data_IF_403915641549
#
_entry.id   IF_403915641549
#
_cell.length_a   1.000
_cell.length_b   1.000
_cell.length_c   1.000
_cell.angle_alpha   90.00
_cell.angle_beta   90.00
_cell.angle_gamma   90.00
#
_symmetry.space_group_name_H-M   'P 1'
#
loop_
_entity.id
_entity.type
_entity.pdbx_description
1 polymer ?
#
# COMPACT_ATOMS: atom_id res chain seq x y z
N UNK A 1 -17.12 -16.52 29.59
CA UNK A 1 -17.19 -16.46 28.27
C UNK A 1 -17.45 -15.46 27.16
N UNK A 2 -17.92 -13.96 27.59
CA UNK A 2 -17.89 -13.09 26.50
C UNK A 2 -16.60 -12.64 26.01
N UNK A 3 -15.85 -12.80 26.98
CA UNK A 3 -14.48 -12.34 26.29
C UNK A 3 -13.62 -13.62 25.80
N UNK A 4 -14.02 -14.52 25.69
CA UNK A 4 -13.37 -16.00 24.85
C UNK A 4 -13.75 -15.77 23.75
N UNK A 5 -15.07 -15.72 23.76
CA UNK A 5 -16.07 -15.43 22.32
C UNK A 5 -15.68 -14.20 21.35
N UNK A 6 -15.07 -12.83 22.24
CA UNK A 6 -14.79 -12.47 21.12
C UNK A 6 -12.87 -12.29 20.64
N UNK A 7 -12.31 -12.93 21.60
CA UNK A 7 -11.02 -13.73 21.01
C UNK A 7 -11.13 -15.09 20.17
N UNK A 8 -12.21 -15.75 19.67
CA UNK A 8 -12.25 -16.52 18.95
C UNK A 8 -12.76 -15.81 17.90
N UNK A 9 -14.23 -14.99 18.07
CA UNK A 9 -14.05 -14.33 16.45
C UNK A 9 -12.74 -13.70 16.07
N UNK A 10 -12.04 -12.80 16.23
CA UNK A 10 -10.92 -11.96 16.12
C UNK A 10 -10.15 -13.17 15.19
N UNK A 11 -9.81 -14.19 16.31
CA UNK A 11 -8.98 -15.23 15.60
C UNK A 11 -9.55 -15.92 14.27
N UNK A 12 -10.75 -16.66 13.78
CA UNK A 12 -11.22 -16.97 13.06
C UNK A 12 -11.20 -16.23 11.90
N UNK A 13 -11.55 -14.93 11.92
CA UNK A 13 -11.72 -13.98 11.04
C UNK A 13 -10.04 -13.49 10.65
N UNK A 14 -9.04 -13.71 11.34
CA UNK A 14 -7.73 -13.64 10.76
C UNK A 14 -7.19 -14.60 10.07
N UNK A 15 -7.54 -15.62 10.63
CA UNK A 15 -7.41 -17.32 9.46
C UNK A 15 -7.64 -17.39 8.17
N UNK A 16 -9.48 -16.84 8.19
CA UNK A 16 -10.03 -16.90 6.87
C UNK A 16 -9.58 -15.88 6.31
N UNK A 17 -8.82 -14.35 6.58
CA UNK A 17 -7.67 -13.40 5.45
C UNK A 17 -6.37 -14.08 5.52
N UNK A 18 -5.86 -14.95 6.43
CA UNK A 18 -4.28 -15.36 5.77
C UNK A 18 -4.76 -16.36 4.31
N UNK A 19 -5.82 -17.24 4.72
CA UNK A 19 -6.24 -17.88 3.38
C UNK A 19 -6.79 -17.18 2.13
N UNK A 20 -7.38 -16.44 2.63
CA UNK A 20 -7.91 -15.52 1.17
C UNK A 20 -6.38 -14.41 0.68
N UNK A 21 -5.66 -13.85 1.59
CA UNK A 21 -4.29 -13.16 0.90
C UNK A 21 -3.50 -14.42 0.50
N UNK A 22 -3.13 -15.37 0.66
CA UNK A 22 -2.57 -16.80 -0.31
C UNK A 22 -2.99 -16.94 -1.21
N UNK A 23 -4.48 -16.67 -0.98
CA UNK A 23 -4.86 -17.15 -2.62
C UNK A 23 -5.05 -16.39 -3.74
N UNK A 24 -5.21 -14.85 -3.33
CA UNK A 24 -4.47 -13.81 -4.25
C UNK A 24 -2.86 -13.83 -4.44
N UNK A 25 -2.00 -13.72 -3.61
CA UNK A 25 -0.87 -13.91 -3.91
C UNK A 25 -0.25 -15.46 -5.13
N UNK A 26 -0.95 -16.53 -4.81
CA UNK A 26 -0.72 -17.98 -5.86
C UNK A 26 -1.30 -17.58 -7.18
N UNK A 27 -2.34 -16.35 -7.24
CA UNK A 27 -3.05 -16.16 -8.88
C UNK A 27 -2.27 -14.77 -8.72
N UNK A 28 -1.57 -13.92 -8.71
CA UNK A 28 -0.30 -13.01 -9.17
C UNK A 28 0.51 -13.69 -9.63
N UNK A 29 1.07 -14.58 -8.88
CA UNK A 29 2.38 -14.68 -9.35
C UNK A 29 1.99 -16.01 -10.82
N UNK A 30 0.71 -16.63 -11.04
CA UNK A 30 0.49 -16.81 -12.36
C UNK A 30 0.16 -15.98 -13.50
N UNK A 31 0.17 -14.47 -13.04
CA UNK A 31 -0.45 -13.58 -14.00
C UNK A 31 0.94 -12.87 -14.40
N UNK A 32 2.12 -12.85 -13.57
CA UNK A 32 2.84 -12.20 -13.38
C UNK A 32 3.88 -12.06 -14.83
N UNK A 33 3.87 -13.31 -15.50
CA UNK A 33 4.92 -14.15 -16.93
C UNK A 33 4.08 -13.07 -18.04
N UNK A 34 2.97 -12.92 -18.08
CA UNK A 34 2.33 -11.87 -19.48
C UNK A 34 2.56 -11.04 -19.87
N UNK A 35 1.95 -10.30 -18.69
CA UNK A 35 1.47 -8.58 -18.73
C UNK A 35 3.07 -7.79 -18.02
N UNK A 36 4.09 -7.73 -18.06
CA UNK A 36 4.97 -7.51 -18.22
C UNK A 36 6.21 -7.23 -19.29
N UNK A 37 5.59 -8.34 -20.28
CA UNK A 37 5.81 -8.12 -21.96
C UNK A 37 5.07 -7.19 -23.28
N UNK A 38 3.89 -6.60 -22.64
CA UNK A 38 3.06 -5.69 -23.35
C UNK A 38 2.75 -5.00 -22.94
N UNK A 39 3.08 -4.45 -21.49
CA UNK A 39 2.75 -3.03 -20.94
C UNK A 39 3.95 -2.02 -21.79
N UNK A 40 5.25 -2.39 -21.62
CA UNK A 40 6.09 -0.99 -21.74
C UNK A 40 6.24 -0.46 -22.84
N UNK A 41 5.68 -0.63 -24.33
CA UNK A 41 5.31 0.01 -24.91
C UNK A 41 4.44 1.05 -25.39
N UNK A 42 3.59 1.20 -24.63
CA UNK A 42 2.57 2.09 -24.76
C UNK A 42 1.93 2.56 -23.32
N UNK A 43 3.18 2.57 -22.29
CA UNK A 43 2.55 3.36 -20.74
C UNK A 43 2.31 4.66 -20.72
N UNK A 44 0.79 4.64 -21.01
CA UNK A 44 0.05 6.09 -20.43
C UNK A 44 0.06 6.61 -18.97
N UNK A 45 0.44 7.60 -18.88
CA UNK A 45 -0.07 8.21 -17.53
C UNK A 45 -0.98 7.85 -16.50
N UNK A 46 -2.02 7.75 -17.11
CA UNK A 46 -3.44 6.71 -16.84
C UNK A 46 -2.89 5.27 -16.27
N UNK A 47 -2.42 4.59 -16.98
CA UNK A 47 -2.45 2.79 -16.46
C UNK A 47 -0.96 3.05 -15.33
N UNK A 48 -0.45 3.79 -15.29
CA UNK A 48 0.47 3.88 -14.42
C UNK A 48 -0.17 4.77 -12.86
N UNK A 49 -1.18 5.07 -12.83
CA UNK A 49 -1.82 5.82 -12.17
C UNK A 49 -2.99 4.57 -11.58
N UNK A 50 -3.48 3.73 -12.26
CA UNK A 50 -4.55 2.86 -12.46
C UNK A 50 -3.97 1.39 -11.30
N UNK A 51 -2.90 1.67 -11.53
CA UNK A 51 -1.62 0.65 -10.90
C UNK A 51 -1.12 0.66 -10.06
N UNK A 52 -0.77 1.77 -9.53
CA UNK A 52 -0.06 2.56 -8.21
C UNK A 52 -1.46 2.92 -7.42
N UNK A 53 -2.67 3.50 -7.89
CA UNK A 53 -3.65 3.63 -7.34
C UNK A 53 -4.77 1.94 -6.75
N UNK A 54 -4.75 1.11 -7.47
CA UNK A 54 -5.06 0.33 -6.91
C UNK A 54 -4.28 -0.80 -6.01
N UNK A 55 -3.07 -0.98 -6.25
CA UNK A 55 -2.05 -1.29 -5.25
C UNK A 55 -2.35 -0.66 -3.29
N UNK A 56 -2.16 0.41 -3.92
CA UNK A 56 -2.52 1.14 -2.51
C UNK A 56 -4.37 0.77 -1.75
N UNK A 57 -5.07 0.86 -2.54
CA UNK A 57 -6.49 0.86 -2.04
C UNK A 57 -6.20 -1.10 -1.96
N UNK A 58 -5.75 -1.76 -2.27
CA UNK A 58 -5.25 -2.99 -1.70
C UNK A 58 -5.32 -3.34 -0.50
N UNK A 59 -3.74 -2.01 -0.13
CA UNK A 59 -3.37 -2.30 1.42
C UNK A 59 -4.07 -1.72 2.02
N UNK A 60 -5.08 -0.12 1.56
CA UNK A 60 -5.98 0.16 3.09
C UNK A 60 -6.84 -0.86 2.64
N UNK A 61 -7.40 -1.48 2.06
CA UNK A 61 -7.83 -3.17 2.56
C UNK A 61 -7.48 -4.04 3.60
N UNK A 62 -6.28 -4.08 3.41
CA UNK A 62 -5.63 -5.19 4.43
C UNK A 62 -5.45 -4.01 6.26
N UNK A 63 -5.33 -2.82 5.38
CA UNK A 63 -5.11 -2.13 6.62
C UNK A 63 -6.41 -1.98 7.99
N UNK A 64 -8.04 -2.38 7.22
CA UNK A 64 -9.01 -2.53 7.43
C UNK A 64 -8.98 -3.68 8.88
N UNK A 65 -7.99 -4.62 8.27
CA UNK A 65 -7.87 -5.54 9.70
C UNK A 65 -6.25 -5.21 10.82
N UNK A 66 -5.98 -4.30 11.04
CA UNK A 66 -5.12 -3.84 11.66
C UNK A 66 -3.47 -4.43 11.48
N UNK A 67 -3.50 -4.75 12.24
CA UNK A 67 -1.89 -5.12 12.70
C UNK A 67 -1.52 -6.02 11.16
N UNK A 68 -2.19 -6.69 10.49
CA UNK A 68 -1.75 -7.37 8.95
C UNK A 68 -1.73 -6.07 7.82
N UNK A 69 -2.54 -5.46 8.39
CA UNK A 69 -2.52 -4.08 7.29
C UNK A 69 -0.85 -3.51 7.41
N UNK A 70 -0.47 -3.19 8.99
CA UNK A 70 0.44 -2.46 9.51
C UNK A 70 1.42 -3.37 9.17
N UNK A 71 1.65 -4.73 8.85
CA UNK A 71 2.84 -5.70 8.39
C UNK A 71 2.86 -5.84 6.94
N UNK A 72 2.06 -5.61 6.17
CA UNK A 72 2.04 -5.43 4.89
C UNK A 72 2.21 -4.21 4.33
N UNK A 73 2.06 -2.53 4.59
CA UNK A 73 2.44 -1.75 4.44
C UNK A 73 3.85 -1.40 4.58
N UNK A 74 4.17 -2.11 5.99
CA UNK A 74 5.35 -2.16 6.52
C UNK A 74 6.92 -2.68 5.27
N UNK A 75 6.59 -3.61 5.25
CA UNK A 75 6.81 -4.67 4.36
C UNK A 75 7.55 -4.06 2.70
N UNK A 76 6.06 -3.47 2.54
CA UNK A 76 6.13 -2.36 1.25
C UNK A 76 7.01 -1.55 1.51
N UNK A 77 7.23 -0.69 2.03
CA UNK A 77 7.95 0.67 2.25
C UNK A 77 9.69 -0.41 2.47
N UNK A 78 9.88 -1.37 2.96
CA UNK A 78 10.87 -1.61 2.86
C UNK A 78 11.81 -2.40 1.73
N UNK A 79 10.45 -3.03 1.12
CA UNK A 79 10.96 -3.32 -0.11
C UNK A 79 11.28 -3.16 -1.40
N UNK A 80 10.59 -1.05 -1.32
CA UNK A 80 10.63 -0.52 -1.90
C UNK A 80 12.49 -0.08 -1.73
N UNK A 81 12.56 0.17 -0.70
CA UNK A 81 13.88 0.99 -0.37
C UNK A 81 14.75 -0.25 -0.57
N UNK A 82 15.26 -1.42 -0.33
CA UNK A 82 15.27 -2.65 -0.82
C UNK A 82 15.88 -2.48 -2.36
N UNK A 83 14.96 -2.20 -2.85
CA UNK A 83 14.66 -2.39 -4.80
C UNK A 83 15.57 -0.98 -5.28
N UNK A 84 15.41 0.42 -4.18
CA UNK A 84 16.37 1.08 -5.12
C UNK A 84 17.88 1.15 -4.73
N UNK A 85 18.44 0.34 -3.49
CA UNK A 85 19.72 -0.34 -3.17
C UNK A 85 20.01 -0.91 -4.38
N UNK A 86 19.75 -2.23 -5.23
CA UNK A 86 19.46 -3.23 -5.91
C UNK A 86 20.39 -2.57 -7.28
N UNK A 87 19.31 -1.59 -7.39
CA UNK A 87 19.40 -0.61 -8.80
C UNK A 87 20.69 0.00 -8.85
N UNK A 88 21.13 0.68 -7.46
CA UNK A 88 22.20 1.59 -7.38
C UNK A 88 22.96 0.34 -7.58
N UNK A 89 23.07 -0.51 -6.84
CA UNK A 89 24.44 -1.27 -6.90
C UNK A 89 24.39 -2.31 -8.94
N UNK A 90 23.44 -2.21 -9.28
CA UNK A 90 23.05 -2.81 -10.75
C UNK A 90 23.53 -2.37 -11.88
N UNK A 91 23.21 -0.72 -11.68
CA UNK A 91 23.82 0.14 -12.49
C UNK A 91 25.16 0.54 -12.59
N UNK A 92 25.74 0.81 -11.32
CA UNK A 92 26.71 1.51 -11.21
C UNK A 92 26.27 3.09 -10.95
N UNK A 93 25.38 3.57 -10.11
CA UNK A 93 25.12 4.59 -10.20
C UNK A 93 24.56 4.71 -8.55
N UNK A 94 25.72 6.26 -8.10
CA UNK A 94 24.97 6.42 -6.89
C UNK A 94 24.03 6.52 -6.02
N UNK A 95 23.69 6.13 -4.99
CA UNK A 95 22.28 5.97 -4.15
C UNK A 95 21.79 7.17 -4.40
N UNK A 96 22.56 8.48 -4.14
CA UNK A 96 21.86 9.92 -4.27
C UNK A 96 21.28 10.40 -5.32
N UNK A 97 22.06 10.05 -6.52
CA UNK A 97 21.39 10.00 -8.23
C UNK A 97 20.03 9.26 -8.35
N UNK A 98 20.22 8.16 -7.89
CA UNK A 98 18.74 7.65 -8.16
C UNK A 98 17.67 8.21 -7.04
N UNK A 99 18.20 7.96 -5.82
CA UNK A 99 17.34 8.79 -4.84
C UNK A 99 16.58 10.21 -5.44
N UNK A 100 17.53 10.84 -6.04
CA UNK A 100 17.01 12.64 -6.29
C UNK A 100 16.16 12.11 -7.71
N UNK A 101 16.17 10.96 -8.79
CA UNK A 101 15.54 10.79 -9.92
C UNK A 101 13.80 10.30 -9.22
N UNK A 102 14.16 9.35 -7.98
CA UNK A 102 12.91 8.87 -7.30
C UNK A 102 12.66 9.82 -6.33
N UNK A 103 13.01 10.89 -6.15
CA UNK A 103 12.28 11.90 -5.06
C UNK A 103 11.58 12.43 -5.55
N UNK A 104 11.67 12.83 -7.21
CA UNK A 104 9.99 13.42 -8.18
C UNK A 104 9.49 12.42 -7.77
N UNK A 105 9.34 11.35 -7.63
CA UNK A 105 8.37 10.43 -7.63
C UNK A 105 7.96 9.38 -6.40
N UNK A 106 8.59 9.04 -6.22
CA UNK A 106 8.71 7.84 -4.99
C UNK A 106 8.53 8.51 -3.84
N UNK A 107 8.56 10.20 -3.62
CA UNK A 107 8.32 10.90 -2.37
C UNK A 107 6.63 11.09 -2.32
N UNK A 108 5.61 10.99 -3.36
CA UNK A 108 4.38 10.93 -3.46
C UNK A 108 3.78 9.72 -2.81
N UNK A 109 4.59 8.65 -3.29
CA UNK A 109 3.93 7.40 -3.18
C UNK A 109 4.67 6.89 -1.52
N UNK A 110 5.91 7.29 -1.11
CA UNK A 110 6.28 6.83 0.22
C UNK A 110 5.13 8.10 0.91
N UNK A 111 4.74 8.90 0.65
CA UNK A 111 4.02 9.79 1.66
C UNK A 111 2.39 9.13 1.41
N UNK A 112 2.05 8.86 0.69
CA UNK A 112 0.97 7.71 0.55
C UNK A 112 0.90 6.42 1.04
N UNK A 113 2.12 5.56 0.92
CA UNK A 113 2.13 4.31 2.25
C UNK A 113 2.09 5.12 3.44
N UNK A 114 2.54 5.84 3.80
CA UNK A 114 2.77 6.63 5.41
C UNK A 114 1.61 7.04 5.78
N UNK A 115 0.27 7.31 4.68
CA UNK A 115 -0.81 7.44 4.68
C UNK A 115 -1.93 6.57 5.10
N UNK A 116 -1.52 5.36 4.45
CA UNK A 116 -1.74 3.65 4.59
C UNK A 116 -1.82 3.57 5.69
N UNK A 117 -0.33 3.91 6.25
CA UNK A 117 -0.10 3.17 7.41
C UNK A 117 -0.73 3.60 8.71
N UNK A 118 -1.12 5.05 8.73
CA UNK A 118 -1.92 5.55 9.22
C UNK A 118 -3.08 5.08 9.40
N UNK A 119 -3.69 4.55 8.27
CA UNK A 119 -4.87 3.99 8.71
C UNK A 119 -4.96 2.73 9.90
N UNK A 120 -4.02 1.96 9.11
CA UNK A 120 -3.68 1.17 10.07
C UNK A 120 -3.68 0.88 11.41
N UNK A 121 -2.55 1.98 12.07
CA UNK A 121 -2.50 2.40 13.43
C UNK A 121 -3.99 3.13 13.78
N UNK A 122 -4.94 3.37 13.06
CA UNK A 122 -5.97 4.19 13.70
C UNK A 122 -7.16 2.95 14.11
N UNK A 123 -6.98 1.86 13.30
CA UNK A 123 -7.87 0.86 13.71
C UNK A 123 -7.31 -0.36 14.53
N UNK A 124 -5.82 -0.02 14.36
CA UNK A 124 -4.91 -1.07 15.71
C UNK A 124 -5.40 0.06 17.30
N UNK A 125 -5.72 1.03 17.14
CA UNK A 125 -5.99 1.79 18.09
C UNK A 125 -7.62 1.30 18.34
N UNK A 126 -8.35 1.54 17.73
CA UNK A 126 -9.72 0.87 17.75
C UNK A 126 -9.56 -0.64 18.37
N UNK A 127 -9.06 -1.75 17.73
CA UNK A 127 -8.78 -2.96 18.25
C UNK A 127 -8.46 -2.45 19.44
N UNK A 128 -7.24 -2.62 20.27
CA UNK A 128 -6.75 -2.06 21.61
C UNK A 128 -7.86 -1.81 22.82
N UNK A 129 -8.61 -0.38 22.12
CA UNK A 129 -9.96 -0.09 22.84
C UNK A 129 -10.89 -0.66 23.04
N UNK A 130 -11.29 -1.53 22.07
CA UNK A 130 -12.03 -2.69 22.00
C UNK A 130 -11.88 -4.29 22.95
N UNK A 131 -10.70 -4.32 22.96
CA UNK A 131 -10.23 -5.51 23.68
C UNK A 131 -9.80 -5.36 24.62
N UNK A 132 -8.60 -4.69 24.86
CA UNK A 132 -8.13 -4.14 26.48
C UNK A 132 -8.70 -3.38 26.91
N UNK A 133 -8.80 -2.41 27.15
CA UNK A 133 -9.46 -1.00 27.67
C UNK A 133 -10.96 -1.26 27.51
N UNK A 134 -12.23 -2.08 26.97
CA UNK A 134 -13.32 -1.86 26.73
C UNK A 134 -13.81 -0.58 26.85
N UNK A 135 -13.18 0.24 26.60
CA UNK A 135 -13.57 1.97 26.36
C UNK A 135 -14.93 1.69 25.34
N UNK A 136 -14.76 1.32 24.57
CA UNK A 136 -15.71 0.64 23.19
C UNK A 136 -16.62 -0.31 22.99
N UNK A 137 -17.68 0.30 23.42
CA UNK A 137 -19.29 -1.09 23.26
C UNK A 137 -19.28 -2.06 22.34
N UNK A 138 -19.11 -1.44 20.94
CA UNK A 138 -18.81 -2.66 19.94
C UNK A 138 -17.74 -1.59 18.66
N UNK A 139 -17.30 -2.67 18.24
CA UNK A 139 -15.76 -2.68 17.40
C UNK A 139 -16.70 -2.17 15.83
N UNK A 140 -17.47 -2.92 16.19
CA UNK A 140 -18.51 -2.30 14.30
C UNK A 140 -18.80 -0.87 14.14
N UNK A 141 -19.23 -0.51 15.30
CA UNK A 141 -20.35 0.89 15.08
C UNK A 141 -19.06 2.00 15.02
N UNK A 142 -17.60 1.56 15.93
CA UNK A 142 -16.51 3.01 15.62
C UNK A 142 -15.88 2.76 14.16
N UNK A 143 -15.83 1.48 13.68
CA UNK A 143 -15.78 0.96 12.34
C UNK A 143 -16.43 2.01 11.40
N UNK A 144 -17.95 1.89 11.56
CA UNK A 144 -18.56 2.21 10.63
C UNK A 144 -18.66 4.27 10.94
N UNK A 145 -18.12 4.60 11.97
CA UNK A 145 -17.54 6.10 12.12
C UNK A 145 -16.90 6.48 11.42
N UNK A 146 -15.46 5.73 11.74
CA UNK A 146 -14.07 5.67 10.89
C UNK A 146 -14.50 5.83 9.39
N UNK A 147 -15.10 4.76 8.88
CA UNK A 147 -14.73 4.88 7.61
C UNK A 147 -15.93 5.67 6.95
N UNK A 148 -17.44 6.35 7.70
CA UNK A 148 -17.89 7.44 7.34
C UNK A 148 -17.10 9.17 7.25
N UNK A 149 -16.42 9.07 8.46
CA UNK A 149 -16.23 9.93 9.16
C UNK A 149 -14.15 10.50 8.93
N UNK A 150 -13.65 9.57 8.76
CA UNK A 150 -11.78 10.06 8.91
C UNK A 150 -11.58 8.96 7.61
N UNK A 151 -12.17 8.24 6.57
CA UNK A 151 -11.59 7.68 5.82
C UNK A 151 -11.37 8.05 4.21
N UNK A 152 -12.74 8.61 4.25
CA UNK A 152 -12.84 9.27 3.00
C UNK A 152 -11.99 10.18 2.57
N UNK A 153 -11.31 11.37 3.20
CA UNK A 153 -10.07 12.29 3.77
C UNK A 153 -9.32 11.86 3.25
N UNK A 154 -8.44 10.81 3.89
CA UNK A 154 -7.53 10.14 3.82
C UNK A 154 -7.08 9.48 2.13
N UNK A 155 -8.66 9.09 1.73
CA UNK A 155 -8.62 8.74 0.38
C UNK A 155 -8.65 9.37 -0.82
N UNK A 156 -9.09 10.19 -0.49
CA UNK A 156 -8.92 11.89 -1.26
C UNK A 156 -7.35 12.03 -1.47
N UNK A 157 -6.83 12.28 -0.24
CA UNK A 157 -5.36 12.45 -0.26
C UNK A 157 -4.44 11.59 -1.24
N UNK A 158 -4.80 10.24 -0.53
CA UNK A 158 -3.73 9.50 -1.17
C UNK A 158 -4.44 9.49 -3.02
N UNK A 159 -5.71 9.69 -3.45
CA UNK A 159 -5.77 9.94 -4.70
C UNK A 159 -4.86 11.04 -5.65
N UNK A 160 -4.90 12.38 -5.01
CA UNK A 160 -4.28 13.42 -5.41
C UNK A 160 -2.96 13.16 -5.19
N UNK A 161 -2.06 12.85 -4.73
CA UNK A 161 -0.79 12.48 -4.61
C UNK A 161 -0.54 11.55 -5.44
N UNK A 162 -0.88 10.36 -5.66
CA UNK A 162 -1.01 9.64 -6.66
C UNK A 162 -0.95 9.92 -7.94
N UNK A 163 -2.06 10.80 -8.28
CA UNK A 163 -2.31 11.27 -9.51
C UNK A 163 -1.27 12.13 -9.74
N UNK A 164 -1.12 13.58 -9.29
CA UNK A 164 0.25 14.30 -9.13
C UNK A 164 1.28 13.57 -9.68
N UNK A 165 1.61 12.64 -8.80
CA UNK A 165 3.13 11.63 -8.65
C UNK A 165 2.88 10.48 -10.09
N UNK A 166 1.80 10.67 -10.47
CA UNK A 166 1.56 9.66 -11.99
C UNK A 166 1.63 10.60 -13.04
N UNK A 167 1.50 12.12 -13.40
CA UNK A 167 2.04 13.02 -13.82
C UNK A 167 3.55 13.51 -14.14
N UNK A 168 4.05 13.63 -12.98
CA UNK A 168 5.28 13.74 -12.79
C UNK A 168 6.40 13.08 -13.22
N UNK A 169 5.89 11.28 -12.87
CA UNK A 169 6.45 10.53 -13.37
C UNK A 169 6.37 10.32 -14.91
N UNK A 170 5.32 10.13 -15.53
CA UNK A 170 5.05 10.25 -16.70
C UNK A 170 5.63 11.51 -17.68
N UNK A 171 6.43 12.65 -16.93
CA UNK A 171 6.50 13.93 -17.66
C UNK A 171 8.22 14.20 -17.48
N UNK A 172 8.64 13.35 -16.35
CA UNK A 172 10.14 13.45 -15.80
C UNK A 172 10.76 12.11 -15.98
N UNK A 173 9.95 11.41 -15.40
CA UNK A 173 11.53 9.81 -15.02
C UNK A 173 11.29 9.18 -16.90
N UNK A 174 9.84 9.59 -17.57
CA UNK A 174 10.09 8.48 -18.71
C UNK A 174 10.85 8.78 -19.52
N UNK A 175 11.32 10.07 -20.25
CA UNK A 175 12.26 10.52 -21.04
C UNK A 175 13.68 10.36 -20.44
N UNK A 176 14.05 10.29 -19.21
CA UNK A 176 15.35 9.99 -18.29
C UNK A 176 15.33 8.64 -18.45
N UNK A 177 14.82 7.70 -18.46
CA UNK A 177 15.01 6.52 -17.86
C UNK A 177 15.10 5.77 -19.80
N UNK A 178 14.31 6.32 -21.01
CA UNK A 178 14.54 6.17 -22.60
C UNK A 178 16.36 6.28 -23.03
N UNK A 179 16.71 7.57 -22.48
CA UNK A 179 18.18 8.15 -22.57
C UNK A 179 19.46 6.98 -21.89
N UNK A 180 18.60 5.87 -20.98
CA UNK A 180 19.47 5.06 -20.29
C UNK A 180 19.23 3.70 -20.42
N UNK A 181 18.29 3.58 -21.22
CA UNK A 181 17.58 1.52 -21.57
C UNK A 181 18.38 1.36 -22.64
N UNK A 182 18.78 2.30 -23.94
CA UNK A 182 18.95 1.70 -25.03
C UNK A 182 20.25 1.60 -25.06
#
# INVERSE_FOLDING_TARGET
MRKNIKYLGLFTYTILLIIFGYSLVTQNNNISGSITKVIRENIEFLNIFIINYSSDMFLILLCLFGIIGFLATSNTLITLGTQIHIVSIKLNIPIYKLVAVLCIHGIEEVVALIIVLSISVDIITLWYKYLITNEVGSLFCEYKKYIKNKLPFKLFIIFILLFIGSILEYFVSVPIFDKYIL
#
